data_IF_797852896712
#
_entry.id   IF_797852896712
#
_cell.length_a   1.000
_cell.length_b   1.000
_cell.length_c   1.000
_cell.angle_alpha   90.00
_cell.angle_beta   90.00
_cell.angle_gamma   90.00
#
_symmetry.space_group_name_H-M   'P 1'
#
loop_
_entity.id
_entity.type
_entity.pdbx_description
1 polymer ?
#
# COMPACT_ATOMS: atom_id res chain seq x y z
N UNK A 1 7.74 49.78 2.30
CA UNK A 1 8.24 47.91 2.98
C UNK A 1 7.41 47.32 3.97
N UNK A 2 6.32 47.82 4.92
CA UNK A 2 5.43 47.04 5.70
C UNK A 2 4.57 46.45 4.91
N UNK A 3 3.90 47.28 4.17
CA UNK A 3 2.83 46.90 3.26
C UNK A 3 3.26 45.92 2.19
N UNK A 4 4.31 45.96 1.84
CA UNK A 4 5.25 45.18 0.80
C UNK A 4 5.14 43.67 1.48
N UNK A 5 5.44 43.68 2.95
CA UNK A 5 5.73 42.03 3.29
C UNK A 5 4.02 41.43 4.17
N UNK A 6 3.21 42.68 4.18
CA UNK A 6 1.64 42.31 4.03
C UNK A 6 1.31 41.71 2.83
N UNK A 7 1.70 42.31 1.60
CA UNK A 7 0.95 41.89 0.29
C UNK A 7 2.04 40.34 0.04
N UNK A 8 2.93 40.42 0.06
CA UNK A 8 4.04 38.82 0.05
C UNK A 8 3.21 38.11 1.36
N UNK A 9 3.07 37.88 2.62
CA UNK A 9 2.87 37.11 3.18
C UNK A 9 0.84 37.01 3.00
N UNK A 10 -0.25 37.83 2.07
CA UNK A 10 -0.87 37.47 1.77
C UNK A 10 -0.83 36.15 0.26
N UNK A 11 -0.22 36.85 -0.35
CA UNK A 11 0.27 35.98 -1.56
C UNK A 11 0.68 34.69 -0.98
N UNK A 12 1.92 34.50 -0.25
CA UNK A 12 2.04 32.97 0.24
C UNK A 12 1.14 32.27 0.76
N UNK A 13 0.00 32.73 1.59
CA UNK A 13 -1.16 32.58 2.11
C UNK A 13 -1.78 32.07 1.00
N UNK A 14 -2.18 33.05 -0.22
CA UNK A 14 -3.35 32.11 -1.28
C UNK A 14 -2.32 30.88 -1.53
N UNK A 15 -1.48 30.60 -2.20
CA UNK A 15 -0.75 30.09 -2.90
C UNK A 15 -0.69 28.31 -1.60
N UNK A 16 -0.38 28.79 -1.00
CA UNK A 16 -0.52 27.19 0.31
C UNK A 16 -1.86 27.22 0.64
N UNK A 17 -2.64 28.17 0.33
CA UNK A 17 -4.46 27.40 0.03
C UNK A 17 -4.73 27.09 -1.36
N UNK A 18 -4.25 27.19 -2.39
CA UNK A 18 -3.77 26.15 -3.44
C UNK A 18 -3.41 25.02 -3.19
N UNK A 19 -2.09 25.39 -2.58
CA UNK A 19 -1.40 23.77 -2.57
C UNK A 19 -2.64 22.87 -1.78
N UNK A 20 -2.78 22.76 -0.55
CA UNK A 20 -3.59 22.62 0.32
C UNK A 20 -4.84 21.88 -0.52
N UNK A 21 -5.20 22.65 -1.24
CA UNK A 21 -6.93 21.98 -2.35
C UNK A 21 -6.56 20.97 -3.18
N UNK A 22 -4.91 21.34 -3.74
CA UNK A 22 -4.39 20.14 -4.79
C UNK A 22 -3.99 18.88 -4.06
N UNK A 23 -3.59 19.53 -3.13
CA UNK A 23 -3.43 18.34 -1.82
C UNK A 23 -4.93 17.08 -1.81
N UNK A 24 -5.98 17.99 -1.36
CA UNK A 24 -6.68 17.45 -1.29
C UNK A 24 -7.48 16.44 -2.72
N UNK A 25 -7.26 17.29 -3.59
CA UNK A 25 -8.16 16.18 -5.14
C UNK A 25 -6.81 15.17 -4.87
N UNK A 26 -5.59 15.10 -5.01
CA UNK A 26 -5.16 14.19 -5.09
C UNK A 26 -5.57 12.75 -4.02
N UNK A 27 -5.62 13.26 -2.65
CA UNK A 27 -5.90 12.48 -1.64
C UNK A 27 -6.91 11.71 -2.27
N UNK A 28 -8.58 12.31 -2.53
CA UNK A 28 -9.54 11.25 -3.10
C UNK A 28 -9.40 10.93 -4.14
N UNK A 29 -8.67 11.03 -5.32
CA UNK A 29 -7.76 10.34 -6.45
C UNK A 29 -6.95 8.99 -6.05
N UNK A 30 -6.28 9.14 -4.91
CA UNK A 30 -5.29 8.35 -4.20
C UNK A 30 -6.77 6.78 -3.41
N UNK A 31 -7.63 7.46 -2.72
CA UNK A 31 -8.97 7.01 -2.24
C UNK A 31 -9.52 5.93 -3.27
N UNK A 32 -9.94 6.73 -4.40
CA UNK A 32 -9.92 5.86 -5.47
C UNK A 32 -9.24 4.43 -6.08
N UNK A 33 -8.11 5.04 -6.38
CA UNK A 33 -6.80 3.80 -6.55
C UNK A 33 -6.80 2.57 -5.78
N UNK A 34 -6.89 2.75 -3.72
CA UNK A 34 -6.97 2.01 -3.22
C UNK A 34 -8.00 1.39 -3.41
N UNK A 35 -9.17 1.84 -4.06
CA UNK A 35 -10.74 0.66 -4.22
C UNK A 35 -10.10 -0.17 -5.16
N UNK A 36 -9.82 0.83 -6.12
CA UNK A 36 -9.44 -0.07 -7.40
C UNK A 36 -8.39 -1.28 -7.12
N UNK A 37 -7.39 -0.84 -6.01
CA UNK A 37 -6.30 -2.29 -6.13
C UNK A 37 -7.05 -3.35 -5.24
N UNK A 38 -7.77 -2.80 -4.15
CA UNK A 38 -8.59 -3.47 -3.05
C UNK A 38 -8.98 -4.61 -4.19
N UNK A 39 -10.10 -3.99 -5.02
CA UNK A 39 -11.02 -5.21 -5.90
C UNK A 39 -10.35 -6.08 -6.56
N UNK A 40 -8.88 -5.64 -7.41
CA UNK A 40 -7.87 -6.45 -7.80
C UNK A 40 -7.58 -7.57 -6.75
N UNK A 41 -6.69 -7.49 -5.74
CA UNK A 41 -6.78 -7.86 -4.75
C UNK A 41 -7.79 -9.03 -4.24
N UNK A 42 -9.02 -8.99 -3.98
CA UNK A 42 -9.76 -9.79 -4.05
C UNK A 42 -10.28 -10.67 -5.06
N UNK A 43 -10.14 -10.33 -6.34
CA UNK A 43 -10.29 -10.98 -7.84
C UNK A 43 -9.40 -11.81 -7.63
N UNK A 44 -7.78 -11.45 -7.30
CA UNK A 44 -6.66 -12.44 -7.30
C UNK A 44 -6.63 -13.77 -5.81
N UNK A 45 -7.38 -13.11 -4.82
CA UNK A 45 -7.60 -13.93 -3.90
C UNK A 45 -8.47 -15.15 -4.31
N UNK A 46 -9.93 -14.75 -5.13
CA UNK A 46 -10.23 -15.70 -5.47
C UNK A 46 -10.00 -16.92 -6.49
N UNK A 47 -9.22 -16.43 -6.81
CA UNK A 47 -8.82 -17.46 -8.28
C UNK A 47 -7.48 -18.05 -7.28
N UNK A 48 -6.84 -17.52 -6.73
CA UNK A 48 -5.45 -18.25 -5.59
C UNK A 48 -6.58 -19.29 -5.07
N UNK A 49 -7.72 -19.46 -4.55
CA UNK A 49 -7.99 -20.06 -3.22
C UNK A 49 -8.54 -21.49 -4.39
N UNK A 50 -9.04 -21.26 -5.65
CA UNK A 50 -9.88 -21.95 -6.47
C UNK A 50 -8.73 -22.76 -6.64
N UNK A 51 -7.26 -22.51 -7.13
CA UNK A 51 -5.80 -23.05 -7.29
C UNK A 51 -5.71 -24.04 -6.40
N UNK A 52 -5.68 -23.27 -4.84
CA UNK A 52 -5.31 -23.90 -3.87
C UNK A 52 -5.88 -25.60 -3.19
N UNK A 53 -7.30 -25.18 -3.86
CA UNK A 53 -8.43 -26.66 -3.55
C UNK A 53 -7.43 -27.59 -4.68
N UNK A 54 -6.95 -27.64 -5.72
CA UNK A 54 -6.71 -28.48 -6.63
C UNK A 54 -5.14 -28.59 -7.11
N UNK A 55 -4.16 -28.14 -6.23
CA UNK A 55 -2.86 -28.21 -6.47
C UNK A 55 -2.48 -28.78 -4.56
N UNK A 56 -1.47 -29.25 -4.84
CA UNK A 56 -0.73 -29.73 -3.55
C UNK A 56 0.11 -28.44 -3.23
N UNK A 57 0.52 -28.03 -1.88
CA UNK A 57 1.32 -26.79 -1.72
C UNK A 57 2.05 -27.11 -1.09
N UNK A 58 3.76 -26.89 -1.00
CA UNK A 58 4.64 -27.40 -0.27
C UNK A 58 4.82 -26.04 0.60
N UNK A 59 4.23 -26.25 2.37
CA UNK A 59 4.03 -24.79 3.17
C UNK A 59 5.35 -24.10 3.54
N UNK A 60 6.51 -25.04 3.40
CA UNK A 60 7.78 -24.88 3.97
C UNK A 60 8.63 -23.99 2.80
N UNK A 61 8.35 -24.34 1.46
CA UNK A 61 9.03 -24.05 0.56
C UNK A 61 8.27 -22.61 0.02
N UNK A 62 7.23 -21.96 0.44
CA UNK A 62 6.21 -21.21 0.47
C UNK A 62 6.99 -20.05 1.15
N UNK A 63 7.07 -20.49 2.59
CA UNK A 63 7.67 -19.82 3.98
C UNK A 63 9.22 -19.41 3.06
N UNK A 64 10.06 -20.27 2.79
CA UNK A 64 11.42 -20.22 2.59
C UNK A 64 11.53 -18.80 1.26
N UNK A 65 10.25 -18.80 0.19
CA UNK A 65 10.35 -17.60 -0.40
C UNK A 65 9.96 -16.63 0.22
N UNK A 66 9.00 -16.36 1.11
CA UNK A 66 8.58 -15.06 2.09
C UNK A 66 10.07 -14.69 2.42
N UNK A 67 10.68 -15.58 3.23
CA UNK A 67 12.16 -14.99 3.76
C UNK A 67 13.04 -14.89 2.50
N UNK A 68 13.59 -15.44 1.77
CA UNK A 68 14.18 -15.01 0.75
C UNK A 68 13.96 -13.93 -0.14
N UNK A 69 12.64 -13.69 -0.11
CA UNK A 69 12.27 -12.26 -0.90
C UNK A 69 11.93 -10.89 -0.35
N UNK A 70 11.94 -11.24 1.53
CA UNK A 70 11.41 -9.57 1.99
C UNK A 70 12.36 -9.50 3.05
N UNK A 71 13.13 -10.08 3.22
CA UNK A 71 14.09 -10.24 4.62
C UNK A 71 14.42 -8.78 4.19
N UNK A 72 15.46 -8.28 2.88
CA UNK A 72 16.42 -7.21 2.68
C UNK A 72 15.09 -5.82 3.22
N UNK A 73 13.22 -5.90 3.00
CA UNK A 73 12.50 -4.89 2.34
C UNK A 73 11.69 -4.72 4.18
N UNK A 74 12.24 -6.32 5.28
CA UNK A 74 11.37 -6.17 6.42
C UNK A 74 12.39 -5.95 7.58
N UNK A 75 13.37 -5.95 6.92
CA UNK A 75 14.17 -5.86 8.77
C UNK A 75 14.28 -6.71 9.21
N UNK A 76 14.01 -7.76 8.89
CA UNK A 76 13.17 -9.39 9.60
C UNK A 76 14.46 -10.36 8.69
N UNK A 77 15.29 -11.08 9.55
CA UNK A 77 15.86 -12.33 9.18
C UNK A 77 14.71 -13.65 8.89
N UNK A 78 13.96 -13.17 8.94
CA UNK A 78 12.78 -14.59 8.87
C UNK A 78 12.03 -13.60 7.87
N UNK A 79 12.13 -12.64 6.84
CA UNK A 79 10.93 -11.68 6.43
C UNK A 79 9.83 -11.74 7.26
N UNK A 80 8.71 -10.91 5.81
CA UNK A 80 7.76 -10.18 6.40
C UNK A 80 6.79 -11.05 7.24
N UNK A 81 6.62 -11.30 8.57
CA UNK A 81 6.06 -11.38 9.27
C UNK A 81 3.93 -11.38 8.91
N UNK A 82 4.23 -10.08 8.33
CA UNK A 82 2.73 -9.86 7.99
C UNK A 82 2.77 -10.68 6.88
N UNK A 83 3.38 -11.14 5.86
CA UNK A 83 3.23 -12.15 4.52
C UNK A 83 2.89 -13.59 5.14
N UNK A 84 3.76 -13.82 6.13
CA UNK A 84 3.84 -14.96 6.90
C UNK A 84 2.42 -15.29 7.74
N UNK A 85 1.85 -14.59 8.17
CA UNK A 85 0.71 -14.52 8.53
C UNK A 85 -0.78 -14.42 7.45
N UNK A 86 -0.51 -14.02 6.50
CA UNK A 86 -1.67 -14.31 5.17
C UNK A 86 -1.33 -15.46 4.75
N UNK A 87 -0.52 -16.08 4.63
CA UNK A 87 0.30 -17.60 4.14
C UNK A 87 -0.49 -18.41 4.99
N UNK A 88 -0.24 -17.94 6.35
CA UNK A 88 -1.28 -19.17 7.37
C UNK A 88 -2.83 -19.09 7.33
N UNK A 89 -2.59 -17.98 6.70
CA UNK A 89 -4.59 -18.30 6.46
C UNK A 89 -4.93 -18.63 5.51
N UNK A 90 -3.82 -18.63 4.17
CA UNK A 90 -4.69 -19.09 3.21
C UNK A 90 -4.35 -20.55 3.20
N UNK A 91 -3.43 -21.34 4.25
CA UNK A 91 -3.36 -22.46 3.84
C UNK A 91 -4.07 -23.57 5.39
N UNK A 92 -5.56 -22.46 5.60
CA UNK A 92 -5.96 -22.96 6.40
C UNK A 92 -7.20 -24.18 5.63
#
# INVERSE_FOLDING_TARGET
>A
MFFDQINEIDGNLKDLRGHLKDIGSAVDIHIDHLDDIAAHVIALEAIVTQILKKVEIDPDGARDWIKENTSSSSENEEGSQKANAVLADLLK
#
